data_IF_316348398376
#
_entry.id   IF_316348398376
#
_cell.length_a   1.000
_cell.length_b   1.000
_cell.length_c   1.000
_cell.angle_alpha   90.00
_cell.angle_beta   90.00
_cell.angle_gamma   90.00
#
_symmetry.space_group_name_H-M   'P 1'
#
loop_
_entity.id
_entity.type
_entity.pdbx_description
1 polymer ?
#
# COMPACT_ATOMS: atom_id res chain seq x y z
N UNK A 1 -24.06 36.04 6.23
CA UNK A 1 -22.50 36.03 6.54
C UNK A 1 -22.55 34.73 7.66
N UNK A 2 -21.79 33.99 7.59
CA UNK A 2 -21.73 32.49 8.60
C UNK A 2 -21.42 31.47 7.61
N UNK A 3 -20.98 30.86 6.63
CA UNK A 3 -21.13 29.36 6.30
C UNK A 3 -19.64 29.10 7.34
N UNK A 4 -19.70 28.04 7.85
CA UNK A 4 -19.16 27.25 8.33
C UNK A 4 -19.37 25.93 8.16
N UNK A 5 -17.32 25.71 8.15
CA UNK A 5 -16.72 24.22 8.08
C UNK A 5 -16.93 23.40 6.84
N UNK A 6 -15.81 24.07 5.94
CA UNK A 6 -15.68 22.69 4.95
C UNK A 6 -13.80 22.51 5.03
N UNK A 7 -13.53 22.63 6.56
CA UNK A 7 -12.09 21.52 6.90
C UNK A 7 -12.11 20.74 6.11
N UNK A 8 -12.26 20.14 5.09
CA UNK A 8 -11.37 18.98 4.10
C UNK A 8 -10.22 18.89 3.83
N UNK A 9 -9.77 18.27 4.82
CA UNK A 9 -7.86 17.88 5.05
C UNK A 9 -7.41 18.11 3.32
N UNK A 10 -6.55 19.25 2.91
CA UNK A 10 -5.54 19.35 2.26
C UNK A 10 -4.32 18.20 2.27
N UNK A 11 -4.55 17.18 2.57
CA UNK A 11 -3.17 16.17 2.66
C UNK A 11 -2.73 16.01 1.40
N UNK A 12 -1.95 16.51 0.76
CA UNK A 12 -1.42 16.40 -0.24
C UNK A 12 -2.08 15.72 -1.52
N UNK A 13 -1.99 16.99 -2.05
CA UNK A 13 -2.36 16.69 -3.38
C UNK A 13 -1.73 15.85 -4.16
N UNK A 14 0.05 16.35 -4.51
CA UNK A 14 0.90 15.89 -5.04
C UNK A 14 1.93 14.59 -4.02
N UNK A 15 1.47 13.63 -4.46
CA UNK A 15 2.71 12.43 -3.46
C UNK A 15 3.91 12.59 -3.96
N UNK A 16 4.64 12.55 -3.42
CA UNK A 16 6.64 12.82 -3.58
C UNK A 16 7.16 11.79 -4.86
N UNK A 17 7.62 12.51 -5.62
CA UNK A 17 7.88 11.77 -6.58
C UNK A 17 9.00 10.64 -6.89
N UNK A 18 8.61 9.26 -7.00
CA UNK A 18 9.47 7.96 -6.37
C UNK A 18 11.06 8.08 -6.99
N UNK A 19 11.81 7.59 -6.58
CA UNK A 19 13.05 7.24 -6.96
C UNK A 19 13.42 5.91 -7.39
N UNK A 20 13.18 5.40 -8.88
CA UNK A 20 13.73 4.45 -9.51
C UNK A 20 15.20 5.22 -10.61
N UNK A 21 16.09 4.29 -9.84
CA UNK A 21 17.52 3.96 -10.26
C UNK A 21 17.97 5.44 -9.68
N UNK A 22 18.52 6.11 -10.67
CA UNK A 22 19.16 7.63 -10.80
C UNK A 22 17.40 8.65 -11.44
N UNK A 23 16.89 8.24 -11.29
CA UNK A 23 15.58 9.26 -11.97
C UNK A 23 14.50 8.92 -11.03
N UNK A 24 13.65 10.43 -10.75
CA UNK A 24 12.99 10.99 -10.25
C UNK A 24 11.71 10.74 -11.21
N UNK A 25 10.86 9.76 -10.67
CA UNK A 25 9.48 9.62 -11.34
C UNK A 25 8.27 10.47 -10.51
N UNK A 26 7.56 11.45 -11.03
CA UNK A 26 6.72 12.69 -10.66
C UNK A 26 5.44 11.26 -10.99
N UNK A 27 4.33 10.80 -9.47
CA UNK A 27 2.91 10.33 -10.19
C UNK A 27 2.08 11.26 -10.47
N UNK A 28 1.82 11.17 -11.43
CA UNK A 28 0.74 12.18 -11.90
C UNK A 28 -0.43 11.39 -10.93
N UNK A 29 -1.32 12.34 -9.93
CA UNK A 29 -2.37 11.71 -9.33
C UNK A 29 -3.67 12.31 -10.77
N UNK A 30 -4.29 11.13 -10.78
CA UNK A 30 -5.75 10.97 -11.83
C UNK A 30 -6.25 12.35 -11.32
N UNK A 31 -6.92 13.20 -11.95
CA UNK A 31 -7.95 14.40 -11.63
C UNK A 31 -9.16 13.94 -11.84
N UNK A 32 -9.75 13.91 -10.57
CA UNK A 32 -11.28 13.36 -10.61
C UNK A 32 -12.31 13.54 -11.84
N UNK A 33 -11.79 14.30 -12.99
CA UNK A 33 -12.71 14.44 -13.93
C UNK A 33 -11.95 13.08 -15.15
N UNK A 34 -11.00 12.85 -14.88
CA UNK A 34 -9.94 12.25 -16.17
C UNK A 34 -10.60 10.95 -16.41
N UNK A 35 -11.27 10.72 -17.54
CA UNK A 35 -12.23 9.16 -17.70
C UNK A 35 -10.84 8.41 -18.14
N UNK A 36 -10.65 7.41 -17.57
CA UNK A 36 -9.78 6.09 -17.12
C UNK A 36 -9.59 5.82 -18.83
N UNK A 37 -8.46 5.77 -19.78
CA UNK A 37 -8.74 5.13 -21.19
C UNK A 37 -8.74 4.11 -21.13
N UNK A 38 -9.92 3.61 -21.96
CA UNK A 38 -10.16 2.10 -22.05
C UNK A 38 -9.39 1.52 -22.93
N UNK A 39 -9.58 -0.59 -22.29
CA UNK A 39 -8.59 -0.91 -23.33
C UNK A 39 -8.14 -0.72 -24.65
N UNK A 40 -8.83 -0.25 -25.38
CA UNK A 40 -8.23 -0.18 -26.79
C UNK A 40 -7.82 1.46 -26.89
N UNK A 41 -7.85 2.23 -26.42
CA UNK A 41 -7.37 3.49 -26.55
C UNK A 41 -6.07 3.08 -25.46
N UNK A 42 -5.66 2.93 -24.67
CA UNK A 42 -4.45 1.46 -24.47
C UNK A 42 -3.31 1.41 -25.23
N UNK A 43 -3.96 0.40 -26.11
CA UNK A 43 -3.35 -0.44 -27.30
C UNK A 43 -3.04 0.29 -28.11
N UNK A 44 -3.69 0.95 -28.33
CA UNK A 44 -3.57 2.24 -29.58
C UNK A 44 -2.34 3.03 -29.21
N UNK A 45 -2.12 3.51 -27.89
CA UNK A 45 -1.14 4.47 -27.70
C UNK A 45 0.60 3.89 -27.60
N UNK A 46 0.10 2.86 -27.07
CA UNK A 46 1.24 1.83 -27.28
C UNK A 46 1.42 1.54 -28.57
N UNK A 47 0.87 1.38 -29.96
CA UNK A 47 0.98 0.63 -31.25
C UNK A 47 1.42 2.88 -31.57
N UNK A 48 0.90 4.10 -31.28
CA UNK A 48 1.53 5.05 -31.77
C UNK A 48 3.04 5.43 -31.17
N UNK A 49 3.62 5.20 -29.70
CA UNK A 49 4.44 5.33 -29.53
C UNK A 49 5.95 4.30 -29.35
N UNK A 50 4.99 3.06 -30.53
CA UNK A 50 6.14 1.84 -30.08
C UNK A 50 6.85 1.49 -28.98
N UNK A 51 5.43 1.30 -27.95
CA UNK A 51 6.48 0.77 -26.78
C UNK A 51 5.48 -0.52 -26.30
N UNK A 52 6.13 -1.19 -26.35
CA UNK A 52 6.11 -2.49 -25.38
C UNK A 52 5.59 -2.61 -24.22
N UNK A 53 4.21 -2.99 -24.50
CA UNK A 53 3.34 -2.98 -23.42
C UNK A 53 3.59 -3.72 -22.97
N UNK A 54 4.72 -5.10 -22.02
CA UNK A 54 4.90 -5.83 -21.06
C UNK A 54 3.63 -6.58 -20.02
N UNK A 55 2.61 -5.49 -19.73
CA UNK A 55 1.38 -5.87 -19.31
C UNK A 55 0.76 -4.55 -18.68
N UNK A 56 -0.60 -4.48 -19.66
CA UNK A 56 -1.48 -3.05 -18.89
C UNK A 56 -1.52 -2.95 -17.62
N UNK A 57 -1.06 -2.13 -16.75
CA UNK A 57 -1.70 -1.84 -15.17
C UNK A 57 -2.83 -2.73 -14.89
N UNK A 58 -3.02 -3.73 -14.25
CA UNK A 58 -3.84 -4.57 -14.21
C UNK A 58 -5.10 -3.62 -13.29
N UNK A 59 -4.33 -2.85 -12.61
CA UNK A 59 -4.85 -1.93 -11.53
C UNK A 59 -5.62 -0.57 -12.25
N UNK A 60 -5.94 -0.49 -13.41
CA UNK A 60 -6.04 0.61 -13.93
C UNK A 60 -8.08 0.21 -14.78
N UNK A 61 -8.19 -1.19 -14.78
CA UNK A 61 -9.11 -1.48 -15.24
C UNK A 61 -9.74 -2.27 -14.38
N UNK A 62 -9.31 -2.61 -13.49
CA UNK A 62 -10.39 -3.66 -11.98
C UNK A 62 -11.47 -2.46 -11.70
N UNK A 63 -12.10 -3.37 -11.45
CA UNK A 63 -13.20 -2.61 -11.04
C UNK A 63 -13.21 -1.90 -9.46
N UNK A 64 -13.96 -1.71 -8.50
CA UNK A 64 -13.66 -1.30 -7.41
C UNK A 64 -13.71 -2.50 -6.08
N UNK A 65 -14.67 -3.11 -6.12
CA UNK A 65 -14.66 -4.12 -5.51
C UNK A 65 -13.53 -5.56 -5.78
N UNK A 66 -13.04 -5.63 -7.29
CA UNK A 66 -11.92 -6.47 -7.42
C UNK A 66 -10.64 -5.75 -6.87
N UNK A 67 -10.85 -4.46 -6.58
CA UNK A 67 -9.34 -4.16 -6.37
C UNK A 67 -9.81 -4.14 -4.47
N UNK A 68 -11.23 -3.93 -3.84
CA UNK A 68 -11.06 -4.19 -2.43
C UNK A 68 -10.89 -5.86 -1.98
N UNK A 69 -11.00 -6.90 -3.16
CA UNK A 69 -11.15 -8.34 -2.51
C UNK A 69 -9.55 -8.51 -2.96
N UNK A 70 -8.88 -7.68 -3.67
CA UNK A 70 -6.98 -7.74 -4.02
C UNK A 70 -6.60 -6.91 -1.70
N UNK A 71 -7.15 -6.27 -1.90
CA UNK A 71 -6.31 -5.64 -0.97
C UNK A 71 -6.36 -6.22 0.68
N UNK A 72 -7.77 -6.80 0.56
CA UNK A 72 -8.49 -7.80 1.92
C UNK A 72 -7.75 -9.11 2.20
N UNK A 73 -7.45 -9.62 0.59
CA UNK A 73 -6.42 -10.45 0.46
C UNK A 73 -5.58 -10.71 0.90
N UNK A 74 -4.60 -9.70 -0.04
CA UNK A 74 -3.02 -9.18 0.66
C UNK A 74 -2.99 -9.27 1.92
N UNK A 75 -3.97 -7.91 2.49
CA UNK A 75 -3.97 -7.78 4.54
C UNK A 75 -4.41 -9.38 5.18
N UNK A 76 -4.97 -10.23 4.78
CA UNK A 76 -4.76 -11.67 5.32
C UNK A 76 -3.67 -12.30 5.33
N UNK A 77 -3.29 -12.72 4.14
CA UNK A 77 -2.30 -13.12 3.69
C UNK A 77 -0.80 -12.99 4.51
N UNK A 78 -0.54 -11.51 4.53
CA UNK A 78 -0.15 -10.81 5.08
C UNK A 78 0.37 -10.68 6.46
N UNK A 79 -1.22 -10.85 7.56
CA UNK A 79 -0.71 -10.60 8.92
C UNK A 79 -0.55 -11.59 9.86
N UNK A 80 0.71 -11.18 10.19
CA UNK A 80 1.54 -12.20 11.12
C UNK A 80 0.37 -12.43 12.07
N UNK A 81 0.29 -13.43 12.73
CA UNK A 81 -0.10 -14.31 14.26
C UNK A 81 0.10 -13.09 15.32
N UNK A 82 -1.25 -13.03 16.07
CA UNK A 82 -0.79 -12.09 17.44
C UNK A 82 0.20 -13.01 18.52
N UNK A 83 1.02 -12.27 18.98
CA UNK A 83 1.56 -13.11 20.32
C UNK A 83 1.19 -13.16 21.12
N UNK A 84 1.16 -14.18 21.18
CA UNK A 84 0.44 -15.18 22.47
C UNK A 84 1.51 -14.99 23.40
N UNK A 85 1.06 -14.07 24.69
CA UNK A 85 1.26 -13.95 25.58
C UNK A 85 1.28 -15.24 26.78
N UNK A 86 1.74 -16.45 26.66
CA UNK A 86 1.72 -17.75 27.44
C UNK A 86 2.37 -17.09 28.71
N UNK A 87 2.02 -16.72 30.03
CA UNK A 87 1.90 -16.62 31.26
C UNK A 87 2.46 -17.68 31.95
N UNK A 88 3.52 -18.13 32.65
CA UNK A 88 3.61 -19.74 33.40
C UNK A 88 2.48 -19.33 34.44
N UNK A 89 1.35 -20.42 34.35
CA UNK A 89 0.80 -20.54 35.43
C UNK A 89 1.24 -20.94 37.32
N UNK A 90 2.71 -20.97 36.90
CA UNK A 90 3.32 -21.01 38.32
C UNK A 90 4.37 -20.33 38.05
N UNK A 91 4.40 -19.11 39.44
CA UNK A 91 5.51 -18.75 39.95
C UNK A 91 6.61 -19.57 39.15
N UNK A 92 7.86 -19.27 38.44
CA UNK A 92 9.02 -19.73 38.02
C UNK A 92 10.23 -19.28 39.64
N UNK A 93 10.83 -20.38 40.15
CA UNK A 93 11.47 -19.41 41.32
C UNK A 93 12.66 -19.46 40.40
N UNK A 94 13.21 -18.48 40.55
CA UNK A 94 14.76 -18.41 40.47
C UNK A 94 15.65 -18.89 41.13
N UNK A 95 16.40 -19.81 40.73
CA UNK A 95 17.87 -20.50 41.36
C UNK A 95 18.94 -19.06 41.08
N UNK A 96 19.40 -19.09 41.79
CA UNK A 96 20.77 -18.61 41.91
C UNK A 96 21.86 -19.52 42.44
N UNK A 97 22.61 -19.61 41.66
CA UNK A 97 23.84 -20.18 42.23
C UNK A 97 24.81 -19.69 42.53
N UNK A 98 25.43 -19.66 44.17
CA UNK A 98 26.31 -18.62 44.07
C UNK A 98 27.76 -19.73 44.20
N UNK A 99 28.77 -19.01 43.69
CA UNK A 99 30.44 -19.92 43.50
C UNK A 99 30.73 -20.57 44.79
N UNK A 100 30.30 -21.64 45.12
CA UNK A 100 31.11 -22.38 46.29
C UNK A 100 32.93 -22.01 46.08
N UNK A 101 33.34 -21.53 47.07
CA UNK A 101 34.74 -21.00 47.73
C UNK A 101 35.61 -22.17 48.38
N UNK A 102 35.96 -23.14 47.28
CA UNK A 102 37.31 -24.06 48.06
C UNK A 102 38.23 -23.15 48.27
#
# INVERSE_FOLDING_TARGET
MGDEEQKMDLAISNPPATKVGNMRIAQKRREVAEKPLSRSEYLKQAEEYNSELVAPPKHDFATQQELEFHDTTVMHTQQKPFPQVSKPTKPVQHFIRQPRSD
#
